data_IF_588523833118
#
_entry.id   IF_588523833118
#
_cell.length_a   1.000
_cell.length_b   1.000
_cell.length_c   1.000
_cell.angle_alpha   90.00
_cell.angle_beta   90.00
_cell.angle_gamma   90.00
#
_symmetry.space_group_name_H-M   'P 1'
#
loop_
_entity.id
_entity.type
_entity.pdbx_description
1 polymer ?
#
# COMPACT_ATOMS: atom_id res chain seq x y z
N UNK A 1 -29.72 -45.53 26.95
CA UNK A 1 -29.19 -44.90 25.07
C UNK A 1 -28.99 -44.39 24.71
N UNK A 2 -27.76 -44.45 24.17
CA UNK A 2 -26.71 -43.04 24.14
C UNK A 2 -27.04 -41.72 23.34
N UNK A 3 -25.93 -41.11 22.81
CA UNK A 3 -25.11 -40.30 21.80
C UNK A 3 -26.20 -38.90 22.21
N UNK A 4 -24.75 -37.85 21.90
CA UNK A 4 -23.55 -37.74 21.46
C UNK A 4 -23.22 -35.90 22.05
N UNK A 5 -22.53 -36.02 23.37
CA UNK A 5 -21.02 -35.24 22.40
C UNK A 5 -20.49 -33.89 22.00
N UNK A 6 -19.87 -33.17 23.19
CA UNK A 6 -18.80 -32.73 22.45
C UNK A 6 -18.86 -31.24 22.36
N UNK A 7 -18.53 -30.13 23.58
CA UNK A 7 -18.17 -29.00 22.86
C UNK A 7 -17.86 -28.65 21.81
N UNK A 8 -18.21 -27.22 21.01
CA UNK A 8 -17.61 -26.58 20.48
C UNK A 8 -17.87 -24.79 21.11
N UNK A 9 -16.83 -24.38 21.44
CA UNK A 9 -16.10 -22.95 20.83
C UNK A 9 -17.06 -22.25 21.58
N UNK A 10 -16.85 -21.26 22.59
CA UNK A 10 -16.09 -20.36 22.87
C UNK A 10 -15.16 -20.29 21.56
N UNK A 11 -15.91 -19.02 20.82
CA UNK A 11 -15.52 -17.75 19.75
C UNK A 11 -16.41 -16.63 19.98
N UNK A 12 -16.09 -15.75 21.09
CA UNK A 12 -15.07 -14.80 20.86
C UNK A 12 -14.69 -14.57 19.17
N UNK A 13 -15.97 -13.92 18.60
CA UNK A 13 -15.14 -12.65 17.47
C UNK A 13 -15.06 -11.56 18.62
N UNK A 14 -14.15 -11.60 19.22
CA UNK A 14 -12.99 -10.28 19.07
C UNK A 14 -13.35 -9.40 17.51
N UNK A 15 -14.18 -8.59 17.58
CA UNK A 15 -13.61 -7.46 16.13
C UNK A 15 -12.53 -7.10 16.72
N UNK A 16 -11.29 -7.56 16.07
CA UNK A 16 -9.65 -6.76 16.77
C UNK A 16 -9.82 -5.96 16.15
N UNK A 17 -10.11 -4.72 16.75
CA UNK A 17 -9.73 -3.54 16.74
C UNK A 17 -9.89 -3.05 15.61
N UNK A 18 -11.02 -1.86 15.88
CA UNK A 18 -10.77 -0.35 14.94
C UNK A 18 -9.19 0.07 14.62
N UNK A 19 -8.65 -0.06 13.97
CA UNK A 19 -6.87 0.32 13.84
C UNK A 19 -7.34 1.47 13.03
N UNK A 20 -6.92 2.14 14.27
CA UNK A 20 -6.28 3.51 14.05
C UNK A 20 -5.23 3.67 13.22
N UNK A 21 -5.56 4.74 12.25
CA UNK A 21 -4.80 5.42 11.41
C UNK A 21 -3.35 5.42 11.70
N UNK A 22 -2.37 4.82 11.66
CA UNK A 22 -1.35 5.49 12.56
C UNK A 22 -0.74 7.07 12.31
N UNK A 23 -0.88 7.57 13.00
CA UNK A 23 -0.23 9.19 12.21
C UNK A 23 1.06 9.18 13.00
N UNK A 24 1.64 10.61 12.33
CA UNK A 24 3.03 11.14 12.60
C UNK A 24 4.00 10.50 13.98
N UNK A 25 2.30 10.80 15.13
CA UNK A 25 2.45 10.97 16.48
C UNK A 25 2.95 9.24 16.76
N UNK A 26 2.70 8.48 16.17
CA UNK A 26 2.95 7.17 16.87
C UNK A 26 3.94 6.58 16.28
N UNK A 27 5.01 7.11 15.14
CA UNK A 27 6.32 7.04 15.04
C UNK A 27 7.41 6.83 16.30
N UNK A 28 8.00 5.90 16.38
CA UNK A 28 9.67 5.66 17.11
C UNK A 28 9.85 6.77 16.24
N UNK A 29 10.53 7.32 17.77
CA UNK A 29 11.20 8.35 17.67
C UNK A 29 12.61 8.51 16.32
N UNK A 30 13.40 6.98 16.03
CA UNK A 30 14.42 6.85 14.64
C UNK A 30 13.48 7.27 13.53
N UNK A 31 12.07 6.12 13.40
CA UNK A 31 11.45 6.51 12.45
C UNK A 31 10.81 8.16 11.90
N UNK A 32 10.47 8.42 13.33
CA UNK A 32 10.15 10.12 13.19
C UNK A 32 11.32 10.92 12.42
N UNK A 33 12.64 10.48 12.66
CA UNK A 33 13.70 11.43 12.38
C UNK A 33 13.96 11.06 10.93
N UNK A 34 13.80 10.00 10.48
CA UNK A 34 13.41 9.69 8.75
C UNK A 34 12.35 10.36 8.41
N UNK A 35 11.21 10.53 8.68
CA UNK A 35 9.91 10.88 8.50
C UNK A 35 10.52 12.46 8.33
N UNK A 36 10.86 13.32 8.99
CA UNK A 36 11.40 14.62 9.08
C UNK A 36 12.42 14.61 8.04
N UNK A 37 13.38 13.61 7.65
CA UNK A 37 14.46 13.81 5.81
C UNK A 37 13.53 13.71 5.17
N UNK A 38 12.76 12.81 4.92
CA UNK A 38 11.89 12.74 3.78
C UNK A 38 10.88 14.13 3.41
N UNK A 39 10.12 14.77 3.82
CA UNK A 39 9.84 15.89 4.46
C UNK A 39 10.61 16.54 3.28
N UNK A 40 11.61 17.30 4.08
CA UNK A 40 13.07 17.91 3.82
C UNK A 40 13.32 18.26 2.55
N UNK A 41 13.33 16.50 2.27
CA UNK A 41 14.11 15.94 0.98
C UNK A 41 12.80 15.78 -0.32
N UNK A 42 11.44 16.31 0.18
CA UNK A 42 10.87 16.65 -1.22
C UNK A 42 10.38 18.53 -1.41
N UNK A 43 10.55 18.74 -0.15
CA UNK A 43 11.08 20.55 -0.34
C UNK A 43 12.35 20.75 -1.04
N UNK A 44 13.17 20.24 -0.97
CA UNK A 44 14.51 20.61 -1.34
C UNK A 44 14.25 19.78 -3.10
N UNK A 45 12.90 18.66 -3.55
CA UNK A 45 12.89 18.52 -4.86
C UNK A 45 13.82 17.41 -5.20
N UNK A 46 14.46 16.63 -4.03
CA UNK A 46 14.75 15.79 -4.10
C UNK A 46 14.16 14.12 -3.75
N UNK A 47 12.56 14.42 -4.70
CA UNK A 47 11.97 13.24 -5.08
C UNK A 47 12.59 11.64 -5.08
N UNK A 48 13.79 11.61 -5.61
CA UNK A 48 14.41 10.10 -5.64
C UNK A 48 14.54 9.76 -3.86
N UNK A 49 15.37 10.54 -3.33
CA UNK A 49 15.71 10.26 -1.28
C UNK A 49 14.83 10.70 -0.88
N UNK A 50 13.94 10.93 -1.27
CA UNK A 50 12.27 11.33 -0.38
C UNK A 50 11.68 9.24 -0.62
N UNK A 51 11.81 9.16 -1.68
CA UNK A 51 11.13 7.85 -2.20
C UNK A 51 11.90 6.95 -1.29
N UNK A 52 12.99 6.56 -1.40
CA UNK A 52 13.81 5.35 -0.47
C UNK A 52 13.51 5.70 1.03
N UNK A 53 13.04 6.90 2.03
CA UNK A 53 13.21 6.98 2.95
C UNK A 53 11.77 6.85 3.53
N UNK A 54 11.36 6.73 2.74
CA UNK A 54 9.67 6.55 3.01
C UNK A 54 9.23 5.45 2.66
N UNK A 55 10.09 4.55 1.69
CA UNK A 55 9.83 3.23 1.70
C UNK A 55 10.93 2.02 2.96
N UNK A 56 11.68 2.55 3.49
CA UNK A 56 12.47 2.29 4.86
C UNK A 56 11.24 2.50 5.78
N UNK A 57 11.14 3.64 5.87
CA UNK A 57 10.01 3.61 7.21
C UNK A 57 8.50 2.80 6.61
N UNK A 58 8.15 2.49 5.61
CA UNK A 58 6.80 1.41 5.17
C UNK A 58 7.16 -0.12 5.49
N UNK A 59 8.79 -0.33 5.56
CA UNK A 59 8.87 -1.77 5.74
C UNK A 59 8.65 -1.76 6.93
N UNK A 60 9.49 -1.17 8.59
CA UNK A 60 9.25 -0.81 9.72
C UNK A 60 7.98 -0.89 10.26
N UNK A 61 7.31 0.02 9.33
CA UNK A 61 5.46 0.65 9.38
C UNK A 61 4.85 0.03 8.85
N UNK A 62 4.14 -0.78 8.18
CA UNK A 62 3.70 -0.85 7.03
C UNK A 62 2.32 -0.14 7.16
N UNK A 63 1.45 -0.08 8.37
CA UNK A 63 0.06 0.43 8.35
C UNK A 63 0.63 2.47 8.58
N UNK A 64 1.44 2.54 8.12
CA UNK A 64 1.83 4.47 8.52
C UNK A 64 1.01 4.79 7.18
N UNK A 65 -0.44 4.88 7.06
CA UNK A 65 -0.73 5.67 5.67
C UNK A 65 -0.11 6.86 5.52
N UNK A 66 0.18 7.62 5.80
CA UNK A 66 0.51 9.11 5.53
C UNK A 66 1.98 9.50 4.77
N UNK A 67 2.37 7.91 5.47
CA UNK A 67 3.90 8.19 4.65
C UNK A 67 3.38 7.12 3.73
N UNK A 68 2.52 6.28 3.51
CA UNK A 68 2.29 5.92 2.02
C UNK A 68 1.73 6.92 1.26
N UNK A 69 0.74 7.89 1.88
CA UNK A 69 0.30 8.77 0.68
C UNK A 69 1.22 9.89 0.21
N UNK A 70 2.39 10.22 0.99
CA UNK A 70 3.17 10.89 0.76
C UNK A 70 4.08 10.30 -0.50
N UNK A 71 4.50 9.19 -0.35
CA UNK A 71 5.24 8.29 -0.97
C UNK A 71 4.68 8.29 -2.49
N UNK A 72 3.44 8.12 -2.55
CA UNK A 72 2.67 8.29 -3.80
C UNK A 72 2.75 9.27 -4.52
N UNK A 73 2.12 10.41 -3.59
CA UNK A 73 2.54 12.17 -4.44
C UNK A 73 4.12 11.97 -4.81
N UNK A 74 5.08 11.52 -4.17
CA UNK A 74 6.09 12.27 -4.79
C UNK A 74 6.84 10.66 -5.98
N UNK A 75 6.85 9.73 -6.09
CA UNK A 75 6.46 8.95 -7.32
C UNK A 75 5.73 9.33 -8.61
N UNK A 76 4.69 9.97 -7.77
CA UNK A 76 3.46 10.38 -9.22
C UNK A 76 4.48 11.53 -9.71
N UNK A 77 5.09 12.87 -8.78
CA UNK A 77 5.94 13.64 -9.44
C UNK A 77 6.98 13.52 -10.07
N UNK A 78 8.03 12.21 -9.54
CA UNK A 78 9.12 12.09 -10.40
C UNK A 78 8.63 11.52 -11.73
N UNK A 79 7.27 10.56 -11.72
CA UNK A 79 7.12 10.11 -13.23
C UNK A 79 6.69 11.41 -13.77
N UNK A 80 6.02 12.21 -13.69
CA UNK A 80 5.61 13.20 -14.00
C UNK A 80 6.84 14.41 -14.69
N UNK A 81 8.00 14.28 -13.96
CA UNK A 81 9.30 14.91 -14.32
C UNK A 81 9.89 14.33 -15.06
N UNK A 82 10.11 13.48 -15.08
CA UNK A 82 10.45 12.54 -16.25
C UNK A 82 9.87 12.31 -17.22
N UNK A 83 10.48 12.59 -18.24
CA UNK A 83 10.26 12.56 -19.72
C UNK A 83 9.37 11.02 -20.48
N UNK A 84 7.90 11.25 -20.37
CA UNK A 84 7.68 9.61 -20.91
C UNK A 84 7.82 8.89 -21.59
N UNK A 85 9.03 7.71 -21.29
CA UNK A 85 9.57 7.42 -21.37
C UNK A 85 8.32 5.68 -21.95
N UNK A 86 7.98 5.56 -22.79
CA UNK A 86 6.77 4.34 -23.04
C UNK A 86 7.14 3.48 -23.55
N UNK A 87 8.81 3.08 -22.93
CA UNK A 87 9.43 2.02 -23.03
C UNK A 87 10.14 1.05 -22.06
N UNK A 88 8.61 0.69 -21.15
CA UNK A 88 8.67 -0.30 -19.93
C UNK A 88 8.39 -1.75 -20.43
N UNK A 89 9.08 -2.50 -21.21
CA UNK A 89 8.65 -3.86 -20.99
C UNK A 89 8.15 -4.31 -20.02
N UNK A 90 7.10 -4.90 -20.11
CA UNK A 90 6.07 -4.92 -18.98
C UNK A 90 6.29 -6.32 -17.84
N UNK A 91 7.51 -6.10 -17.20
CA UNK A 91 7.57 -6.73 -16.02
C UNK A 91 6.89 -6.34 -14.78
N UNK A 92 6.18 -5.23 -14.90
CA UNK A 92 4.66 -5.11 -13.76
C UNK A 92 3.84 -6.12 -14.17
N UNK A 93 3.53 -6.68 -15.02
CA UNK A 93 2.37 -7.65 -15.48
C UNK A 93 3.13 -8.79 -14.59
N UNK A 94 3.79 -10.03 -14.91
CA UNK A 94 4.72 -10.46 -14.31
C UNK A 94 4.51 -10.74 -12.50
N UNK A 95 5.06 -9.42 -12.05
CA UNK A 95 5.54 -8.95 -10.47
C UNK A 95 4.17 -8.91 -10.31
N UNK A 96 2.82 -8.07 -10.90
CA UNK A 96 1.61 -8.40 -10.14
C UNK A 96 1.06 -9.57 -10.19
N UNK A 97 1.12 -10.68 -11.29
CA UNK A 97 0.65 -11.91 -10.90
C UNK A 97 1.31 -12.44 -9.77
N UNK A 98 2.45 -12.27 -9.99
CA UNK A 98 3.12 -13.02 -8.61
C UNK A 98 2.70 -12.69 -7.01
N UNK A 99 2.35 -11.67 -7.01
CA UNK A 99 1.95 -10.60 -5.94
C UNK A 99 0.21 -11.13 -5.76
N UNK A 100 -0.52 -11.89 -6.52
CA UNK A 100 -2.11 -11.76 -6.30
C UNK A 100 -1.76 -13.11 -5.76
N UNK A 101 -1.19 -14.36 -6.28
CA UNK A 101 -0.95 -15.63 -5.91
C UNK A 101 -0.33 -15.30 -4.17
N UNK A 102 0.31 -14.84 -3.71
CA UNK A 102 1.04 -14.22 -2.65
C UNK A 102 -0.36 -14.12 -1.64
N UNK A 103 -1.24 -13.15 -2.22
CA UNK A 103 -2.60 -13.33 -1.35
C UNK A 103 -2.92 -13.89 -0.31
N UNK A 104 -2.94 -15.32 -0.82
CA UNK A 104 -3.70 -16.15 0.27
C UNK A 104 -2.93 -16.22 1.31
N UNK A 105 -1.75 -16.64 0.79
CA UNK A 105 -0.53 -17.34 1.90
C UNK A 105 0.34 -15.89 2.38
N UNK A 106 0.35 -14.85 2.20
CA UNK A 106 1.15 -13.49 2.79
C UNK A 106 0.73 -12.31 1.97
N UNK A 107 -0.43 -11.91 2.71
CA UNK A 107 -0.86 -10.94 2.10
C UNK A 107 -0.34 -9.35 2.10
N UNK A 108 0.94 -9.25 3.38
CA UNK A 108 1.47 -8.31 3.76
C UNK A 108 2.87 -8.43 2.61
N UNK A 109 3.25 -9.40 2.43
CA UNK A 109 4.27 -9.61 1.37
C UNK A 109 3.61 -9.61 -0.17
N UNK A 110 2.79 -9.77 -0.36
CA UNK A 110 1.95 -9.11 -1.76
C UNK A 110 1.99 -7.37 -1.78
N UNK A 111 1.67 -7.00 -0.55
CA UNK A 111 1.73 -5.42 -0.97
C UNK A 111 2.82 -4.74 -0.87
N UNK A 112 4.33 -5.39 -0.23
CA UNK A 112 5.40 -4.92 0.08
C UNK A 112 6.47 -5.02 -1.93
N UNK A 113 5.54 -6.02 -2.39
CA UNK A 113 5.73 -6.03 -4.04
C UNK A 113 5.02 -5.53 -4.75
N UNK A 114 3.32 -5.20 -4.70
CA UNK A 114 2.94 -3.83 -5.03
C UNK A 114 3.36 -3.03 -4.95
N UNK A 115 4.01 -2.40 -3.84
CA UNK A 115 4.64 -1.14 -3.82
C UNK A 115 5.65 -0.99 -4.82
N UNK A 116 6.50 -1.97 -5.23
CA UNK A 116 8.24 -1.78 -5.84
C UNK A 116 7.27 -1.54 -7.70
N UNK A 117 6.21 -1.98 -7.67
CA UNK A 117 5.58 -2.29 -9.04
C UNK A 117 5.42 -0.81 -9.32
N UNK A 118 4.40 -0.24 -8.09
CA UNK A 118 3.76 1.46 -8.47
C UNK A 118 4.71 2.59 -7.87
N UNK A 119 6.34 2.11 -7.41
CA UNK A 119 6.77 3.26 -7.07
C UNK A 119 7.45 3.52 -9.19
N UNK A 120 7.26 2.58 -9.94
CA UNK A 120 7.78 2.72 -11.39
C UNK A 120 6.54 2.89 -12.27
N UNK A 121 5.38 2.62 -11.60
CA UNK A 121 4.21 3.29 -12.58
C UNK A 121 2.71 3.14 -11.37
N UNK A 122 2.60 4.18 -10.73
CA UNK A 122 2.26 5.01 -9.83
C UNK A 122 0.71 4.43 -9.66
N UNK A 123 0.30 4.72 -11.68
CA UNK A 123 -1.16 4.72 -11.68
C UNK A 123 -1.42 3.82 -12.72
N UNK A 124 -0.72 2.43 -12.48
CA UNK A 124 -0.99 0.85 -12.76
C UNK A 124 -2.12 0.35 -12.35
N UNK A 125 -3.57 0.41 -13.53
CA UNK A 125 -4.66 -0.05 -13.26
C UNK A 125 -4.68 -1.39 -11.93
N UNK A 126 -4.26 -2.27 -12.90
CA UNK A 126 -3.99 -4.00 -12.39
C UNK A 126 -2.83 -3.88 -10.62
N UNK A 127 -1.93 -2.74 -10.80
CA UNK A 127 -0.67 -2.99 -9.64
C UNK A 127 -2.27 -2.44 -8.46
N UNK A 128 -2.99 -1.13 -8.47
CA UNK A 128 -3.59 -0.90 -7.64
C UNK A 128 -4.88 -1.85 -7.53
N UNK A 129 -5.39 -2.37 -8.40
CA UNK A 129 -6.78 -3.54 -7.94
C UNK A 129 -5.82 -4.49 -7.18
N UNK A 130 -5.01 -5.12 -7.60
CA UNK A 130 -4.24 -6.11 -6.82
C UNK A 130 -4.16 -5.56 -5.24
N UNK A 131 -3.31 -4.60 -5.04
CA UNK A 131 -2.95 -3.69 -4.07
C UNK A 131 -4.54 -3.73 -2.91
N UNK A 132 -5.49 -3.49 -3.72
CA UNK A 132 -6.52 -3.53 -2.54
C UNK A 132 -7.09 -4.82 -2.33
N UNK A 133 -6.88 -5.77 -3.16
CA UNK A 133 -7.12 -7.04 -2.68
C UNK A 133 -6.26 -7.62 -1.68
N UNK A 134 -4.53 -7.45 -2.03
CA UNK A 134 -3.98 -7.64 -0.70
C UNK A 134 -3.69 -7.24 0.70
N UNK A 135 -4.51 -5.31 0.48
CA UNK A 135 -4.59 -4.68 1.69
C UNK A 135 -5.93 -5.34 2.68
N UNK A 136 -7.21 -5.98 1.77
CA UNK A 136 -8.33 -6.27 1.93
C UNK A 136 -7.93 -7.51 3.44
N UNK A 137 -7.28 -8.16 2.44
CA UNK A 137 -6.55 -9.69 2.91
C UNK A 137 -5.61 -9.53 4.31
N UNK A 138 -4.90 -8.55 4.49
CA UNK A 138 -3.88 -8.10 5.59
C UNK A 138 -5.32 -7.35 6.18
N UNK A 139 -6.03 -7.18 6.33
CA UNK A 139 -6.80 -6.27 7.07
C UNK A 139 -6.27 -5.09 7.30
N UNK A 140 -5.79 -4.37 6.31
CA UNK A 140 -5.84 -3.36 6.21
C UNK A 140 -6.60 -2.23 5.36
N UNK A 141 -7.49 -1.97 5.39
CA UNK A 141 -9.01 -1.70 4.74
C UNK A 141 -8.22 -0.39 4.20
N UNK A 142 -7.72 0.73 5.05
CA UNK A 142 -7.34 2.13 4.49
C UNK A 142 -6.85 1.87 3.81
N UNK A 143 -5.34 1.43 3.75
CA UNK A 143 -4.57 1.10 2.58
C UNK A 143 -5.54 0.60 0.70
N UNK A 144 -6.48 -0.33 1.05
CA UNK A 144 -7.48 -0.54 0.09
C UNK A 144 -8.03 0.72 -0.77
N UNK A 145 -8.47 1.16 0.29
CA UNK A 145 -9.32 2.87 0.22
C UNK A 145 -8.31 3.62 -0.58
N UNK A 146 -7.24 3.64 -0.34
CA UNK A 146 -6.05 4.82 -0.41
C UNK A 146 -5.91 4.34 -2.22
N UNK A 147 -5.71 2.76 -2.69
CA UNK A 147 -4.83 1.59 -3.51
C UNK A 147 -6.30 2.62 -4.89
N UNK A 148 -7.85 2.74 -4.41
CA UNK A 148 -8.40 2.95 -5.29
C UNK A 148 -8.27 4.43 -5.89
N UNK A 149 -8.08 5.57 -4.76
CA UNK A 149 -8.01 7.02 -4.48
C UNK A 149 -7.36 7.30 -5.51
N UNK A 150 -5.99 6.62 -5.72
CA UNK A 150 -4.68 6.74 -6.47
C UNK A 150 -5.61 6.25 -8.07
N UNK A 151 -5.92 5.23 -8.28
CA UNK A 151 -6.61 5.37 -9.61
C UNK A 151 -7.98 6.55 -10.25
N UNK A 152 -8.45 7.21 -9.15
CA UNK A 152 -9.66 7.84 -9.04
C UNK A 152 -8.70 9.26 -9.33
N UNK A 153 -7.79 9.38 -8.42
CA UNK A 153 -6.50 10.95 -9.27
C UNK A 153 -6.40 10.75 -10.47
N UNK A 154 -6.06 9.64 -11.05
CA UNK A 154 -5.56 9.14 -12.26
C UNK A 154 -6.65 10.02 -13.59
N UNK A 155 -7.44 9.10 -13.50
CA UNK A 155 -9.24 9.22 -13.77
C UNK A 155 -10.15 9.58 -13.58
N UNK A 156 -10.45 11.10 -12.84
CA UNK A 156 -11.37 10.87 -12.25
C UNK A 156 -13.28 10.79 -12.64
N UNK A 157 -12.94 10.36 -13.74
CA UNK A 157 -14.49 9.85 -14.60
C UNK A 157 -14.56 8.36 -14.77
N UNK A 158 -13.82 8.21 -14.15
CA UNK A 158 -13.58 6.49 -14.20
C UNK A 158 -14.13 5.66 -12.46
N UNK A 159 -15.36 5.84 -12.09
CA UNK A 159 -16.61 5.73 -10.85
C UNK A 159 -16.16 3.98 -10.73
N UNK A 160 -16.31 3.55 -11.90
CA UNK A 160 -16.45 2.02 -12.15
C UNK A 160 -15.53 1.46 -10.77
N UNK A 161 -14.06 1.80 -10.59
CA UNK A 161 -13.17 1.84 -9.86
C UNK A 161 -13.29 1.61 -8.57
N UNK A 162 -14.24 2.56 -8.44
CA UNK A 162 -14.56 3.14 -6.70
C UNK A 162 -16.01 1.32 -6.25
N UNK A 163 -16.25 1.08 -7.26
CA UNK A 163 -16.93 -0.05 -7.21
C UNK A 163 -16.42 -1.56 -7.48
N UNK A 164 -15.29 -1.72 -7.98
CA UNK A 164 -14.67 -2.58 -8.23
C UNK A 164 -13.96 -3.20 -6.65
#
# INVERSE_FOLDING_TARGET
>A
MPSRSTHEFLFVIICPTNMAVKTEKELSEALRALWLKAVAAIELRNFGYAISLLQEILTQEPQFLTGRELLRRAEVTKSKSAKKSFFNISTASFTVMNAQRKIKNDPKRAVEILEKVLEKEPYNRQANLVLKEAALAAGWPEIAVFALRTLVEENPRDVKVLHA
#
